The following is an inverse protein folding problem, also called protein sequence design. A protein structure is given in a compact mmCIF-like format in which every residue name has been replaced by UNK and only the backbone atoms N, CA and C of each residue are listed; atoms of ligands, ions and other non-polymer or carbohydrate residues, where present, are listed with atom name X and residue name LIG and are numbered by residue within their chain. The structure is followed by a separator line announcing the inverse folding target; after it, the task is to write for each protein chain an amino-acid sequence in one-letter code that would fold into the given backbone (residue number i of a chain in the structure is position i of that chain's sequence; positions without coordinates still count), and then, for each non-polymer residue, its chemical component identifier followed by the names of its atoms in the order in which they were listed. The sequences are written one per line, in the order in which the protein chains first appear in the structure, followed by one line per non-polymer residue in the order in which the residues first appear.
data_IF_282610495156
#
_entry.id   IF_282610495156
#
_cell.length_a   1.000
_cell.length_b   1.000
_cell.length_c   1.000
_cell.angle_alpha   90.00
_cell.angle_beta   90.00
_cell.angle_gamma   90.00
#
_symmetry.space_group_name_H-M   'P 1'
#
loop_
_entity.id
_entity.type
_entity.pdbx_description
1 polymer ?
#
# COMPACT_ATOMS: atom_id res chain seq x y z
N UNK A 1 -2.65 24.65 -3.72
CA UNK A 1 -2.57 23.31 -4.36
C UNK A 1 -3.39 22.62 -4.58
N UNK A 2 -3.34 22.01 -5.21
CA UNK A 2 -5.06 20.90 -5.62
C UNK A 2 -4.53 19.82 -4.93
N UNK A 3 -5.37 18.99 -3.59
CA UNK A 3 -4.83 17.82 -2.93
C UNK A 3 -5.44 17.16 -3.80
N UNK A 4 -5.28 16.03 -4.22
CA UNK A 4 -5.29 15.21 -5.03
C UNK A 4 -6.25 14.08 -4.01
N UNK A 5 -7.36 13.69 -3.80
CA UNK A 5 -7.71 12.65 -3.21
C UNK A 5 -7.83 11.40 -3.38
N UNK A 6 -7.68 10.01 -2.91
CA UNK A 6 -7.69 8.31 -3.58
C UNK A 6 -8.93 8.41 -3.61
N UNK A 7 -9.73 8.76 -4.08
CA UNK A 7 -11.29 8.87 -4.28
C UNK A 7 -11.52 8.05 -6.05
N UNK A 8 -10.47 8.18 -6.58
CA UNK A 8 -10.91 7.41 -8.22
C UNK A 8 -9.74 6.26 -8.31
N UNK A 9 -9.19 5.60 -7.89
CA UNK A 9 -8.46 4.32 -8.34
C UNK A 9 -7.09 4.92 -9.23
N UNK A 10 -6.54 5.66 -8.28
CA UNK A 10 -5.06 5.88 -9.02
C UNK A 10 -4.10 4.76 -8.33
N UNK A 11 -3.88 3.54 -9.44
CA UNK A 11 -2.58 3.01 -9.66
C UNK A 11 -1.47 3.49 -9.91
N UNK A 12 -1.00 2.89 -8.87
CA UNK A 12 0.95 3.64 -9.24
C UNK A 12 1.44 2.74 -9.34
N UNK A 13 2.57 2.18 -10.16
CA UNK A 13 3.51 0.91 -10.68
C UNK A 13 4.76 1.39 -10.33
N UNK A 14 5.50 1.43 -9.76
CA UNK A 14 7.09 1.32 -8.82
C UNK A 14 7.56 0.00 -8.56
N UNK A 15 8.99 0.24 -9.33
CA UNK A 15 9.80 -1.08 -8.92
C UNK A 15 10.59 -0.74 -7.95
N UNK A 16 10.34 -1.69 -7.09
CA UNK A 16 10.86 -1.74 -5.38
C UNK A 16 11.45 -2.85 -5.29
N UNK A 17 12.89 -2.90 -4.63
CA UNK A 17 14.09 -3.72 -4.03
C UNK A 17 13.41 -4.86 -3.49
N UNK A 18 13.96 -5.75 -3.21
CA UNK A 18 13.39 -6.83 -2.64
C UNK A 18 14.02 -6.79 -1.12
N UNK A 19 14.57 -6.05 -0.64
CA UNK A 19 15.64 -5.70 1.08
C UNK A 19 14.11 -4.42 1.12
N UNK A 20 13.57 -3.78 0.21
CA UNK A 20 12.57 -2.41 0.63
C UNK A 20 11.35 -3.27 1.60
N UNK A 21 11.11 -2.52 2.55
CA UNK A 21 10.58 -2.99 3.69
C UNK A 21 9.27 -2.51 2.87
N UNK A 22 8.03 -3.02 3.37
CA UNK A 22 6.52 -2.34 3.35
C UNK A 22 6.25 -1.10 3.61
N UNK A 23 6.89 -0.73 4.96
CA UNK A 23 6.70 0.63 5.12
C UNK A 23 7.20 2.01 4.30
N UNK A 24 8.69 1.41 3.25
CA UNK A 24 9.10 2.09 2.23
C UNK A 24 7.87 2.34 0.91
N UNK A 25 8.01 1.10 0.69
CA UNK A 25 7.00 0.91 -0.56
C UNK A 25 6.03 2.38 -0.28
N UNK A 26 4.78 1.71 0.86
CA UNK A 26 3.94 2.43 1.45
C UNK A 26 4.44 4.48 1.29
N UNK A 27 5.42 4.35 1.69
CA UNK A 27 5.83 6.19 1.72
C UNK A 27 5.87 6.46 0.16
N UNK A 28 6.46 5.85 -0.35
CA UNK A 28 7.19 5.59 -1.91
C UNK A 28 5.66 5.87 -2.82
N UNK A 29 4.69 5.53 -2.35
CA UNK A 29 3.35 5.27 -3.38
C UNK A 29 2.44 6.53 -2.94
N UNK A 30 2.52 7.61 -1.39
CA UNK A 30 1.88 8.64 -2.05
C UNK A 30 3.14 9.54 -2.50
N UNK A 31 4.06 9.79 -2.38
CA UNK A 31 5.23 10.67 -3.14
C UNK A 31 4.91 10.24 -4.78
N UNK A 32 4.42 8.78 -5.24
CA UNK A 32 4.21 8.82 -6.85
C UNK A 32 3.09 9.41 -7.11
N UNK A 33 2.15 9.22 -6.28
CA UNK A 33 0.65 9.64 -6.25
C UNK A 33 0.29 11.40 -6.02
N UNK A 34 1.07 11.67 -5.43
CA UNK A 34 1.27 12.90 -4.69
C UNK A 34 -0.40 13.07 -4.20
N UNK A 35 -0.12 12.14 -3.59
CA UNK A 35 -1.27 12.56 -2.77
C UNK A 35 -1.00 12.40 -1.07
N UNK A 36 -1.62 13.49 -0.20
CA UNK A 36 -1.52 13.32 1.18
C UNK A 36 -1.63 12.37 1.82
N UNK A 37 -1.30 11.65 2.37
CA UNK A 37 -1.22 10.72 3.56
C UNK A 37 -2.45 10.69 4.51
N UNK A 38 -3.41 9.85 4.73
CA UNK A 38 -4.33 9.67 5.43
C UNK A 38 -4.01 8.97 6.42
N UNK A 39 -4.23 9.04 7.73
CA UNK A 39 -3.76 8.32 9.36
C UNK A 39 -5.28 7.25 9.22
N UNK A 40 -5.90 7.24 8.37
CA UNK A 40 -7.30 6.21 7.90
C UNK A 40 -7.08 5.15 6.89
N UNK A 41 -5.91 5.69 5.38
CA UNK A 41 -5.64 4.53 5.06
C UNK A 41 -4.87 3.69 5.36
N UNK A 42 -5.36 2.42 4.78
CA UNK A 42 -5.22 1.12 5.07
C UNK A 42 -4.02 0.38 3.94
N UNK A 43 -3.04 -0.12 4.10
CA UNK A 43 -2.20 -1.18 3.14
C UNK A 43 -2.86 -2.10 3.05
N UNK A 44 -3.34 -2.57 2.30
CA UNK A 44 -3.52 -3.90 2.18
C UNK A 44 -2.95 -4.43 0.94
N UNK A 45 -2.93 -5.47 0.92
CA UNK A 45 -2.12 -6.64 -0.28
C UNK A 45 -3.24 -7.27 -0.44
N UNK A 46 -3.65 -7.75 -2.11
CA UNK A 46 -4.17 -8.67 -2.72
C UNK A 46 -3.51 -10.11 -2.95
N UNK A 47 -4.32 -10.76 -2.23
CA UNK A 47 -3.45 -12.84 -1.64
C UNK A 47 -4.76 -13.49 -2.44
N UNK A 48 -4.22 -14.65 -2.79
CA UNK A 48 -5.18 -15.59 -3.24
C UNK A 48 -6.29 -16.19 -2.26
N UNK A 49 -5.73 -15.94 -0.82
CA UNK A 49 -7.07 -15.77 -0.20
C UNK A 49 -7.67 -14.69 0.55
N UNK A 50 -7.64 -13.83 -0.48
CA UNK A 50 -8.43 -12.15 0.05
C UNK A 50 -7.42 -11.19 0.20
N UNK A 51 -8.18 -10.07 0.17
CA UNK A 51 -7.14 -8.85 0.89
C UNK A 51 -6.54 -8.80 2.11
N UNK A 52 -5.13 -8.74 2.63
CA UNK A 52 -4.73 -8.62 3.60
C UNK A 52 -3.98 -7.16 4.04
N UNK A 53 -4.27 -7.06 5.29
CA UNK A 53 -4.44 -5.86 5.75
C UNK A 53 -2.44 -5.73 5.89
N UNK A 54 -1.32 -5.14 5.81
CA UNK A 54 0.47 -5.01 5.76
C UNK A 54 0.23 -4.28 7.17
N UNK A 55 -0.75 -3.32 7.74
CA UNK A 55 -0.65 -2.32 8.45
C UNK A 55 0.83 -3.32 9.71
N UNK A 56 0.20 -4.24 10.33
CA UNK A 56 0.67 -4.29 11.41
C UNK A 56 2.25 -5.42 10.81
N UNK A 57 2.51 -5.18 9.69
CA UNK A 57 3.43 -5.85 8.77
C UNK A 57 4.46 -5.01 8.19
N UNK A 58 4.60 -3.63 8.43
CA UNK A 58 5.45 -2.62 7.59
C UNK A 58 6.64 -2.51 7.57
N UNK A 59 7.11 -3.15 9.50
CA UNK A 59 8.65 -3.16 9.42
C UNK A 59 9.15 -4.76 8.39
N UNK A 60 8.12 -5.40 7.89
CA UNK A 60 8.92 -6.46 7.42
C UNK A 60 9.68 -5.95 5.88
N UNK A 61 10.58 -6.53 5.20
CA UNK A 61 10.91 -6.42 3.87
C UNK A 61 9.99 -7.00 3.37
N UNK A 62 9.67 -7.16 2.00
CA UNK A 62 8.83 -7.70 0.54
C UNK A 62 8.92 -8.83 0.53
N UNK A 63 10.21 -9.12 0.17
CA UNK A 63 10.71 -10.41 -0.03
C UNK A 63 10.19 -11.28 1.52
N UNK A 64 10.24 -10.98 2.47
CA UNK A 64 9.46 -11.84 3.79
C UNK A 64 8.19 -11.80 3.77
N UNK A 65 7.35 -10.78 3.26
CA UNK A 65 6.01 -10.68 3.36
C UNK A 65 5.60 -11.38 2.15
N UNK A 66 6.11 -11.52 1.01
CA UNK A 66 6.03 -12.22 0.35
C UNK A 66 5.96 -13.51 0.37
N UNK A 67 7.07 -14.32 0.79
CA UNK A 67 7.56 -15.94 1.74
C UNK A 67 6.37 -15.95 2.62
N UNK A 68 5.93 -15.22 3.18
CA UNK A 68 5.01 -15.40 4.11
C UNK A 68 3.76 -15.68 4.08
N UNK A 69 3.42 -15.46 2.10
CA UNK A 69 2.07 -15.32 1.90
C UNK A 69 0.79 -13.91 1.61
N UNK A 70 1.92 -12.88 2.45
CA UNK A 70 1.09 -11.63 2.84
C UNK A 70 0.80 -10.92 1.76
N UNK A 71 1.82 -10.66 0.86
CA UNK A 71 1.35 -10.28 -0.33
C UNK A 71 2.08 -11.35 -1.24
N UNK A 72 1.36 -10.30 -2.87
CA UNK A 72 2.34 -10.93 -4.40
C UNK A 72 2.99 -9.60 -5.08
N UNK A 73 2.08 -9.35 -5.60
CA UNK A 73 2.97 -8.20 -6.29
C UNK A 73 2.03 -7.39 -6.90
N UNK A 74 0.77 -6.90 -6.09
CA UNK A 74 -0.17 -5.54 -6.02
C UNK A 74 -0.60 -5.60 -4.83
N UNK A 75 -0.25 -4.44 -4.47
CA UNK A 75 -0.48 -3.37 -3.37
C UNK A 75 -1.63 -2.33 -3.56
N UNK A 76 -2.65 -2.13 -2.67
CA UNK A 76 -3.59 -1.31 -2.59
C UNK A 76 -3.51 -0.32 -1.63
N UNK A 77 -3.57 0.85 -1.39
CA UNK A 77 -4.49 1.75 -0.43
C UNK A 77 -5.39 1.66 -0.12
N UNK A 78 -6.31 1.53 0.57
CA UNK A 78 -7.47 1.62 0.77
C UNK A 78 -7.64 2.75 1.79
N UNK A 79 -8.06 3.91 1.52
CA UNK A 79 -9.01 4.90 2.02
C UNK A 79 -10.24 4.32 2.42
N UNK A 80 -9.68 4.19 4.10
CA UNK A 80 -11.24 4.02 4.81
C UNK A 80 -11.94 5.19 4.98
N UNK A 81 -12.75 5.75 3.68
CA UNK A 81 -13.97 6.31 3.64
C UNK A 81 -14.74 5.82 4.52
N UNK A 82 -15.21 5.84 5.40
CA UNK A 82 -16.24 5.82 6.34
C UNK A 82 -17.52 6.44 5.30
N UNK A 83 -18.28 5.27 4.49
CA UNK A 83 -19.41 5.68 4.20
C UNK A 83 -20.48 6.85 4.43
N UNK A 84 -20.94 7.80 3.60
CA UNK A 84 -22.04 8.95 3.59
C UNK A 84 -22.93 8.14 2.82
#
# INVERSE_FOLDING_TARGET
MRVKHLGELETVRFKVESGTTLQSIWDRAYEELDVMRNERDVFQAETDVGTVSLMDHLGLPLETAQQEGLCDKKFEIAARTGGA
#
